data_IF_688829004782
#
_entry.id   IF_688829004782
#
_cell.length_a   1.000
_cell.length_b   1.000
_cell.length_c   1.000
_cell.angle_alpha   90.00
_cell.angle_beta   90.00
_cell.angle_gamma   90.00
#
_symmetry.space_group_name_H-M   'P 1'
#
loop_
_entity.id
_entity.type
_entity.pdbx_description
1 polymer ?
#
# COMPACT_ATOMS: atom_id res chain seq x y z
N UNK A 1 -26.62 72.74 25.91
CA UNK A 1 -26.88 71.57 26.24
C UNK A 1 -27.63 70.58 24.99
N UNK A 2 -25.98 69.79 24.39
CA UNK A 2 -26.15 68.82 23.33
C UNK A 2 -26.21 67.83 23.92
N UNK A 3 -27.06 66.62 23.28
CA UNK A 3 -26.92 65.27 23.60
C UNK A 3 -25.82 64.35 22.75
N UNK A 4 -24.74 63.64 22.91
CA UNK A 4 -23.87 63.03 22.88
C UNK A 4 -24.37 61.70 22.11
N UNK A 5 -24.14 61.35 20.59
CA UNK A 5 -24.65 60.21 20.32
C UNK A 5 -23.44 58.52 20.17
N UNK A 6 -24.52 57.95 20.64
CA UNK A 6 -23.15 56.69 21.10
C UNK A 6 -23.66 55.71 20.02
N UNK A 7 -22.00 55.96 18.85
CA UNK A 7 -21.67 54.65 17.71
C UNK A 7 -21.62 53.84 18.43
N UNK A 8 -22.54 52.39 17.51
CA UNK A 8 -22.46 51.24 18.11
C UNK A 8 -21.59 50.80 16.72
N UNK A 9 -20.24 50.04 17.18
CA UNK A 9 -19.50 49.63 16.44
C UNK A 9 -20.22 47.80 16.18
N UNK A 10 -20.59 47.89 14.63
CA UNK A 10 -20.96 46.37 14.25
C UNK A 10 -19.30 45.85 14.10
N UNK A 11 -18.61 44.85 14.73
CA UNK A 11 -17.64 43.92 14.48
C UNK A 11 -18.35 42.86 13.33
N UNK A 12 -17.76 42.91 12.41
CA UNK A 12 -18.44 42.15 10.90
C UNK A 12 -17.36 40.55 11.59
N UNK A 13 -17.31 39.34 11.58
CA UNK A 13 -17.18 38.27 12.06
C UNK A 13 -16.68 38.05 10.07
N UNK A 14 -15.60 38.35 9.70
CA UNK A 14 -15.47 37.61 8.69
C UNK A 14 -14.71 35.89 8.78
N UNK A 15 -15.82 34.77 8.95
CA UNK A 15 -15.16 33.64 8.57
C UNK A 15 -13.97 33.09 7.66
N UNK A 16 -12.69 33.33 7.83
CA UNK A 16 -12.09 32.45 6.38
C UNK A 16 -12.22 31.19 6.67
N UNK A 17 -12.53 30.97 5.34
CA UNK A 17 -12.49 29.53 5.38
C UNK A 17 -11.16 28.85 4.70
N UNK A 18 -10.38 28.17 5.91
CA UNK A 18 -8.98 27.36 5.10
C UNK A 18 -9.66 26.22 4.08
N UNK A 19 -8.99 26.61 3.10
CA UNK A 19 -9.25 25.07 2.27
C UNK A 19 -7.89 24.75 2.38
N UNK A 20 -7.76 23.65 3.28
CA UNK A 20 -6.93 22.70 2.86
C UNK A 20 -6.39 22.08 1.65
N UNK A 21 -5.84 22.38 0.64
CA UNK A 21 -5.07 22.31 -0.27
C UNK A 21 -4.27 20.72 0.45
N UNK A 22 -4.60 19.63 -0.08
CA UNK A 22 -3.91 18.66 0.23
C UNK A 22 -3.13 18.73 -0.68
N UNK A 23 -1.48 18.28 -0.54
CA UNK A 23 -0.02 18.31 -1.07
C UNK A 23 -0.67 17.37 -2.11
N UNK A 24 -0.74 18.27 -3.51
CA UNK A 24 -0.65 17.11 -5.05
C UNK A 24 0.73 16.69 -4.75
N UNK A 25 1.24 15.59 -5.24
CA UNK A 25 2.14 14.37 -5.30
C UNK A 25 2.62 14.85 -6.58
N UNK A 26 3.84 14.01 -7.05
CA UNK A 26 4.14 14.49 -8.07
C UNK A 26 2.97 14.20 -9.72
N UNK A 27 2.57 13.09 -9.45
CA UNK A 27 1.91 13.32 -10.92
C UNK A 27 0.24 14.36 -10.54
N UNK A 28 0.15 15.30 -9.17
CA UNK A 28 -0.98 15.62 -9.25
C UNK A 28 -2.09 15.46 -8.97
N UNK A 29 -2.01 13.99 -8.35
CA UNK A 29 -3.17 12.99 -7.41
C UNK A 29 -3.12 13.42 -6.12
N UNK A 30 -4.43 13.32 -5.84
CA UNK A 30 -4.92 13.79 -4.74
C UNK A 30 -4.56 12.73 -3.31
N UNK A 31 -4.40 13.10 -2.40
CA UNK A 31 -4.15 12.25 -1.17
C UNK A 31 -5.37 11.80 -0.76
N UNK A 32 -5.58 10.37 -1.02
CA UNK A 32 -7.01 9.54 -0.34
C UNK A 32 -6.82 9.48 1.49
N UNK A 33 -5.83 8.62 1.63
CA UNK A 33 -5.42 8.40 2.96
C UNK A 33 -4.01 8.37 3.55
N UNK A 34 -4.06 8.27 4.52
CA UNK A 34 -2.14 7.73 5.63
C UNK A 34 -2.91 7.32 6.66
N UNK A 35 -1.87 5.90 6.81
CA UNK A 35 -2.04 5.59 8.10
C UNK A 35 -0.18 5.04 8.61
N UNK A 36 -0.04 5.79 9.41
CA UNK A 36 1.28 6.06 10.76
C UNK A 36 1.06 5.16 11.59
N UNK A 37 -0.21 4.67 12.21
CA UNK A 37 -0.81 3.69 13.29
C UNK A 37 -0.44 4.31 14.81
N UNK A 38 0.57 5.65 14.82
CA UNK A 38 0.70 5.94 16.02
C UNK A 38 -0.65 6.51 16.99
N UNK A 39 -1.60 6.10 16.72
CA UNK A 39 -2.75 6.13 17.48
C UNK A 39 -3.00 4.73 17.94
N UNK A 40 -2.31 3.79 17.92
CA UNK A 40 -2.39 2.34 18.58
C UNK A 40 -3.42 1.41 17.75
N UNK A 41 -4.16 2.24 16.61
CA UNK A 41 -5.10 1.57 15.51
C UNK A 41 -5.08 1.15 14.16
N UNK A 42 -5.67 0.38 13.57
CA UNK A 42 -5.65 -0.10 11.68
C UNK A 42 -6.92 0.23 11.60
N UNK A 43 -7.76 1.59 12.02
CA UNK A 43 -8.55 1.86 11.06
C UNK A 43 -9.22 2.22 10.01
N UNK A 44 -9.57 1.60 8.90
CA UNK A 44 -10.23 1.55 8.09
C UNK A 44 -9.40 0.52 7.16
N UNK A 45 -8.74 -0.40 7.82
CA UNK A 45 -8.14 -1.78 7.72
C UNK A 45 -9.45 -2.95 7.67
N UNK A 46 -8.65 -4.09 6.58
CA UNK A 46 -9.89 -4.92 6.73
C UNK A 46 -8.73 -6.29 6.97
N UNK A 47 -8.41 -6.89 7.63
CA UNK A 47 -7.57 -7.87 7.28
C UNK A 47 -8.25 -9.25 6.86
N UNK A 48 -7.80 -10.04 6.27
CA UNK A 48 -8.14 -11.60 6.24
C UNK A 48 -8.82 -12.66 7.70
N UNK A 49 -7.78 -12.24 8.38
CA UNK A 49 -7.77 -13.20 9.58
C UNK A 49 -7.26 -11.72 10.37
N UNK A 50 -8.50 -11.24 11.28
CA UNK A 50 -7.90 -9.89 12.46
C UNK A 50 -7.03 -10.93 13.29
N UNK A 51 -7.38 -11.87 13.88
CA UNK A 51 -6.14 -13.01 14.97
C UNK A 51 -5.05 -12.66 14.41
N UNK A 52 -4.54 -12.34 13.11
CA UNK A 52 -2.97 -12.55 12.42
C UNK A 52 -2.89 -11.16 12.49
N UNK A 53 -3.13 -10.11 12.63
CA UNK A 53 -2.99 -8.87 12.34
C UNK A 53 -3.15 -7.99 13.82
N UNK A 54 -2.53 -7.07 14.11
CA UNK A 54 -2.48 -5.92 15.26
C UNK A 54 -1.35 -4.73 15.24
N UNK A 55 -1.32 -4.09 15.89
CA UNK A 55 -0.61 -2.88 16.17
C UNK A 55 0.44 -3.03 17.15
N UNK A 56 1.56 -2.73 16.81
CA UNK A 56 2.46 -3.18 17.68
C UNK A 56 3.41 -1.94 17.99
N UNK A 57 4.17 -1.79 19.46
CA UNK A 57 5.55 -1.25 19.27
C UNK A 57 6.68 -1.77 18.88
N UNK A 58 7.44 -1.24 18.13
CA UNK A 58 8.64 -1.52 16.96
C UNK A 58 9.35 -0.36 17.29
N UNK A 59 10.65 -0.59 17.95
CA UNK A 59 11.79 0.20 18.07
C UNK A 59 11.52 2.10 18.64
N UNK A 60 10.49 2.45 18.93
CA UNK A 60 9.36 3.31 19.55
C UNK A 60 8.60 3.32 18.95
N UNK A 61 7.95 2.81 17.61
CA UNK A 61 7.45 3.56 16.39
C UNK A 61 5.76 2.85 16.61
N UNK A 62 4.53 3.24 16.33
CA UNK A 62 3.88 2.35 16.24
C UNK A 62 3.59 1.55 14.89
N UNK A 63 3.58 0.25 14.68
CA UNK A 63 3.30 -0.42 13.41
C UNK A 63 2.41 -1.59 13.06
N UNK A 64 1.76 -1.72 12.12
CA UNK A 64 0.99 -2.84 11.29
C UNK A 64 1.69 -3.79 11.77
N UNK A 65 1.74 -4.94 11.90
CA UNK A 65 1.98 -6.70 11.89
C UNK A 65 0.98 -7.45 11.81
N UNK A 66 1.50 -8.18 10.61
CA UNK A 66 1.44 -9.42 10.32
C UNK A 66 2.52 -10.48 11.12
N UNK A 67 1.41 -10.98 12.19
CA UNK A 67 2.05 -12.15 13.18
C UNK A 67 1.66 -13.82 12.76
N UNK A 68 1.04 -13.79 12.21
CA UNK A 68 0.94 -14.96 11.01
C UNK A 68 0.90 -15.70 10.21
N UNK A 69 1.10 -16.57 9.22
CA UNK A 69 0.53 -16.29 7.95
C UNK A 69 -1.12 -16.76 7.79
N UNK A 70 -1.72 -16.71 6.60
CA UNK A 70 -3.02 -16.94 6.38
C UNK A 70 -2.99 -18.38 5.76
N UNK A 71 -4.38 -18.91 5.53
CA UNK A 71 -4.23 -20.41 5.05
C UNK A 71 -4.50 -20.25 3.94
N UNK A 72 -3.76 -21.44 2.79
CA UNK A 72 -4.01 -21.72 1.87
C UNK A 72 -5.32 -21.54 1.08
N UNK A 73 -6.12 -20.27 0.31
CA UNK A 73 -7.39 -20.84 -0.29
C UNK A 73 -7.43 -21.67 -1.57
N UNK A 74 -8.55 -21.36 -2.31
CA UNK A 74 -9.37 -22.27 -3.41
C UNK A 74 -7.67 -21.95 -4.71
N UNK A 75 -7.61 -20.91 -4.83
CA UNK A 75 -6.04 -20.60 -5.74
C UNK A 75 -4.94 -20.57 -5.05
N UNK A 76 -4.10 -20.38 -5.70
CA UNK A 76 -2.59 -20.45 -5.52
C UNK A 76 -1.77 -18.95 -5.37
N UNK A 77 -2.54 -18.38 -4.16
CA UNK A 77 -2.32 -16.90 -3.95
C UNK A 77 -1.19 -16.13 -2.52
N UNK A 78 -0.76 -14.98 -2.67
CA UNK A 78 -0.89 -14.47 -1.43
C UNK A 78 -1.62 -14.90 0.03
N UNK A 79 -1.51 -15.51 1.09
CA UNK A 79 -2.56 -16.20 1.91
C UNK A 79 -2.49 -15.18 2.79
N UNK A 80 -1.91 -14.11 3.54
CA UNK A 80 -2.60 -13.47 3.96
C UNK A 80 -2.65 -11.43 3.55
N UNK A 81 -3.56 -11.27 3.65
CA UNK A 81 -3.70 -9.74 3.65
C UNK A 81 -4.80 -8.71 4.07
N UNK A 82 -4.50 -7.70 4.16
CA UNK A 82 -5.08 -6.78 4.96
C UNK A 82 -4.98 -5.35 3.93
N UNK A 83 -6.29 -4.98 3.37
CA UNK A 83 -6.66 -4.10 2.79
C UNK A 83 -7.53 -2.63 3.22
N UNK A 84 -7.24 -1.99 2.68
CA UNK A 84 -7.61 -0.15 3.09
C UNK A 84 -8.90 -0.51 1.80
N UNK A 85 -10.45 -0.47 3.21
CA UNK A 85 -11.83 -0.49 2.95
C UNK A 85 -12.42 0.18 1.87
N UNK A 86 -12.10 1.77 2.41
CA UNK A 86 -12.93 2.61 2.16
C UNK A 86 -12.72 2.98 0.57
N UNK A 87 -11.72 3.04 -0.53
CA UNK A 87 -10.80 3.66 -1.20
C UNK A 87 -11.01 2.83 -2.62
N UNK A 88 -12.03 2.57 -3.52
CA UNK A 88 -11.67 1.57 -4.63
C UNK A 88 -10.88 2.20 -5.83
N UNK A 89 -9.78 2.31 -6.01
CA UNK A 89 -9.32 3.18 -6.76
C UNK A 89 -8.90 2.64 -8.21
N UNK A 90 -8.86 3.23 -9.05
CA UNK A 90 -8.72 3.10 -10.23
C UNK A 90 -6.66 3.70 -11.15
N UNK A 91 -6.58 4.90 -11.34
CA UNK A 91 -5.31 5.24 -11.21
C UNK A 91 -4.51 5.82 -9.86
N UNK A 92 -3.33 4.92 -9.38
CA UNK A 92 -3.00 4.94 -7.96
C UNK A 92 -1.80 5.08 -7.90
N UNK A 93 -0.89 5.60 -7.26
CA UNK A 93 0.13 5.53 -6.26
C UNK A 93 0.16 5.18 -5.05
N UNK A 94 0.38 4.06 -4.45
CA UNK A 94 0.53 3.62 -3.11
C UNK A 94 1.90 3.23 -2.84
N UNK A 95 2.33 3.66 -1.47
CA UNK A 95 3.32 4.21 -1.19
C UNK A 95 3.29 3.68 0.46
N UNK A 96 4.52 3.25 1.10
CA UNK A 96 5.20 2.78 2.55
C UNK A 96 6.30 2.32 2.99
N UNK A 97 6.43 1.87 3.89
CA UNK A 97 7.80 1.02 4.44
C UNK A 97 7.34 -0.39 4.76
N UNK A 98 7.80 -1.17 4.20
CA UNK A 98 8.09 -2.78 5.02
C UNK A 98 9.15 -3.42 5.82
N UNK A 99 9.28 -3.95 6.55
CA UNK A 99 10.34 -4.84 6.95
C UNK A 99 9.68 -6.42 7.57
N UNK A 100 10.52 -7.45 6.75
CA UNK A 100 10.19 -8.89 6.65
C UNK A 100 10.75 -9.08 8.24
N UNK A 101 10.46 -9.91 8.81
CA UNK A 101 10.06 -10.10 10.22
C UNK A 101 11.17 -11.84 10.17
N UNK A 102 10.81 -12.53 9.41
CA UNK A 102 11.32 -14.06 9.07
C UNK A 102 13.10 -13.54 8.98
N UNK A 103 13.75 -14.80 9.28
CA UNK A 103 15.25 -15.22 9.50
C UNK A 103 15.79 -14.96 8.10
N UNK A 104 16.87 -13.86 7.88
CA UNK A 104 17.32 -13.88 6.53
C UNK A 104 18.24 -14.96 6.06
N UNK A 105 18.46 -16.08 6.45
CA UNK A 105 18.19 -17.64 6.08
C UNK A 105 17.25 -17.96 5.12
N UNK A 106 16.25 -17.74 5.71
CA UNK A 106 15.36 -18.25 4.39
C UNK A 106 15.35 -17.40 3.70
N UNK A 107 15.53 -18.41 2.18
CA UNK A 107 15.87 -17.96 0.96
C UNK A 107 14.79 -17.25 -0.23
N UNK A 108 13.45 -17.62 0.86
CA UNK A 108 12.28 -17.17 0.30
C UNK A 108 11.18 -17.07 0.89
N UNK A 109 11.97 -15.88 1.98
CA UNK A 109 11.08 -15.08 2.75
C UNK A 109 10.42 -14.00 1.70
N UNK A 110 9.16 -13.36 2.15
CA UNK A 110 8.81 -12.40 1.20
C UNK A 110 7.84 -11.41 2.14
N UNK A 111 7.28 -10.48 1.35
CA UNK A 111 5.53 -9.39 1.90
C UNK A 111 5.20 -9.16 0.68
N UNK A 112 4.48 -8.94 0.50
CA UNK A 112 3.18 -8.67 -0.47
C UNK A 112 2.99 -7.30 -0.59
N UNK A 113 2.71 -6.39 -1.51
CA UNK A 113 2.05 -5.23 -2.17
C UNK A 113 0.84 -5.46 -2.85
N UNK A 114 -0.58 -5.65 -2.46
CA UNK A 114 -2.09 -5.51 -2.82
C UNK A 114 -2.29 -4.15 -3.71
N UNK A 115 -2.85 -4.34 -5.20
CA UNK A 115 -3.58 -3.29 -5.45
C UNK A 115 -4.69 -4.30 -6.52
N UNK A 116 -5.64 -3.09 -6.87
CA UNK A 116 -6.92 -3.40 -7.93
C UNK A 116 -7.53 -4.80 -6.71
N UNK A 117 -7.51 -4.90 -5.58
CA UNK A 117 -8.00 -5.80 -4.84
C UNK A 117 -9.65 -5.83 -4.99
N UNK A 118 -10.72 -7.02 -5.30
CA UNK A 118 -11.27 -6.73 -5.84
C UNK A 118 -12.24 -8.32 -4.77
N UNK A 119 -11.56 -9.26 -4.44
CA UNK A 119 -11.96 -10.07 -4.15
C UNK A 119 -10.86 -10.92 -3.52
N UNK A 120 -10.79 -12.06 -2.85
CA UNK A 120 -9.73 -13.37 -2.60
C UNK A 120 -9.03 -13.72 -3.51
N UNK A 121 -9.78 -13.81 -4.88
CA UNK A 121 -9.74 -14.71 -6.27
C UNK A 121 -9.23 -13.66 -7.47
N UNK A 122 -9.34 -12.32 -7.21
CA UNK A 122 -9.18 -11.17 -8.19
C UNK A 122 -8.66 -9.87 -7.24
N UNK A 123 -7.24 -9.97 -8.16
CA UNK A 123 -6.13 -8.67 -7.56
C UNK A 123 -5.06 -9.12 -8.32
N UNK A 124 -4.36 -7.42 -8.36
CA UNK A 124 -2.90 -8.01 -8.54
C UNK A 124 -2.10 -7.52 -7.11
N UNK A 125 -0.52 -8.05 -7.43
CA UNK A 125 0.30 -8.01 -6.42
C UNK A 125 1.57 -8.10 -6.52
N UNK A 126 2.06 -7.25 -6.08
CA UNK A 126 3.83 -7.18 -5.99
C UNK A 126 4.28 -7.83 -4.90
N UNK A 127 5.28 -8.89 -5.15
CA UNK A 127 5.94 -10.02 -4.64
C UNK A 127 7.17 -9.23 -4.19
N UNK A 128 7.41 -8.94 -2.95
CA UNK A 128 9.03 -8.31 -2.77
C UNK A 128 9.73 -9.79 -1.92
N UNK A 129 10.36 -10.49 -2.70
CA UNK A 129 11.23 -11.62 -1.67
C UNK A 129 12.87 -11.68 -1.86
N UNK A 130 13.26 -12.47 -1.26
CA UNK A 130 14.63 -12.81 -1.11
C UNK A 130 15.15 -13.59 -2.44
N UNK A 131 14.15 -14.67 -2.54
CA UNK A 131 14.43 -15.27 -3.83
C UNK A 131 14.00 -13.96 -4.97
N UNK A 132 14.41 -14.56 -6.45
CA UNK A 132 14.06 -14.23 -7.52
C UNK A 132 13.95 -14.50 -8.65
N UNK A 133 12.79 -15.63 -8.90
CA UNK A 133 12.80 -16.91 -10.10
C UNK A 133 10.97 -16.84 -10.88
N UNK A 134 10.92 -17.22 -11.47
CA UNK A 134 9.09 -17.52 -11.86
C UNK A 134 8.16 -17.03 -10.88
N UNK A 135 8.34 -16.90 -9.54
CA UNK A 135 7.75 -17.28 -8.45
C UNK A 135 7.74 -15.92 -7.49
N UNK A 136 9.21 -15.82 -7.42
CA UNK A 136 9.72 -14.51 -6.65
C UNK A 136 10.10 -13.34 -7.40
N UNK A 137 9.87 -12.22 -6.40
CA UNK A 137 10.36 -10.74 -6.89
C UNK A 137 9.43 -10.29 -8.58
N UNK A 138 8.24 -10.67 -8.05
CA UNK A 138 7.56 -10.50 -9.35
C UNK A 138 6.39 -9.67 -9.13
N UNK A 139 5.41 -9.12 -10.53
CA UNK A 139 4.07 -8.65 -10.22
C UNK A 139 2.92 -9.40 -10.91
N UNK A 140 2.40 -10.07 -9.75
CA UNK A 140 1.29 -11.11 -10.23
C UNK A 140 -0.12 -10.63 -10.22
N UNK A 141 -0.54 -11.52 -11.02
CA UNK A 141 -2.25 -11.48 -11.14
C UNK A 141 -3.19 -12.70 -10.43
N UNK A 142 -3.95 -12.70 -10.13
CA UNK A 142 -4.67 -13.30 -9.33
C UNK A 142 -5.76 -13.40 -9.87
N UNK A 143 -6.78 -14.19 -11.12
CA UNK A 143 -7.79 -13.95 -11.96
C UNK A 143 -8.96 -15.24 -12.12
N UNK A 144 -9.62 -15.28 -10.75
CA UNK A 144 -9.95 -16.85 -10.77
C UNK A 144 -9.31 -18.11 -10.58
N UNK A 145 -8.11 -18.19 -10.57
CA UNK A 145 -7.19 -19.45 -10.85
C UNK A 145 -5.92 -18.52 -9.97
N UNK A 146 -4.75 -19.88 -10.34
CA UNK A 146 -3.57 -19.68 -9.33
C UNK A 146 -3.16 -18.24 -10.08
N UNK A 147 -2.15 -17.68 -9.46
CA UNK A 147 -1.48 -16.76 -10.25
C UNK A 147 -0.92 -16.93 -10.90
N UNK A 148 -0.35 -15.84 -12.20
CA UNK A 148 0.13 -15.55 -12.83
C UNK A 148 1.35 -14.74 -12.81
N UNK A 149 2.48 -14.31 -13.36
CA UNK A 149 3.72 -13.57 -12.99
C UNK A 149 3.49 -12.58 -14.96
N UNK A 150 3.27 -11.32 -14.45
CA UNK A 150 2.93 -10.44 -15.50
C UNK A 150 3.69 -9.45 -15.59
N UNK A 151 4.53 -8.84 -14.82
CA UNK A 151 6.11 -8.66 -15.13
C UNK A 151 6.95 -8.49 -16.34
N UNK A 152 7.63 -7.59 -16.93
CA UNK A 152 8.24 -7.56 -18.42
C UNK A 152 9.45 -7.94 -18.32
N UNK A 153 10.32 -7.57 -16.99
CA UNK A 153 11.82 -8.11 -16.76
C UNK A 153 11.88 -9.44 -16.69
N UNK A 154 12.48 -10.26 -16.86
CA UNK A 154 12.91 -11.61 -17.14
C UNK A 154 13.25 -12.43 -15.56
N UNK A 155 12.70 -13.93 -15.24
CA UNK A 155 12.80 -14.38 -14.00
C UNK A 155 13.99 -13.95 -13.81
N UNK A 156 14.07 -13.97 -13.08
CA UNK A 156 15.92 -14.18 -11.50
C UNK A 156 16.71 -12.52 -12.05
N UNK A 157 16.02 -11.96 -13.22
CA UNK A 157 16.98 -10.75 -13.23
C UNK A 157 16.67 -9.38 -12.15
N UNK A 158 15.73 -9.44 -11.03
CA UNK A 158 15.41 -8.55 -10.17
C UNK A 158 16.79 -7.64 -9.36
N UNK A 159 17.24 -6.77 -8.92
CA UNK A 159 18.62 -6.54 -8.56
C UNK A 159 17.94 -6.61 -6.79
N UNK A 160 16.71 -6.31 -6.79
CA UNK A 160 16.78 -5.79 -5.23
C UNK A 160 16.08 -7.82 -4.87
N UNK A 161 16.71 -7.83 -3.50
CA UNK A 161 16.57 -8.55 -2.46
C UNK A 161 16.35 -8.64 -1.13
N UNK A 162 15.15 -8.88 -0.60
CA UNK A 162 14.75 -8.90 0.63
C UNK A 162 15.68 -9.49 1.75
N UNK A 163 16.88 -9.50 1.64
CA UNK A 163 17.43 -10.74 2.65
C UNK A 163 17.97 -9.83 3.94
N UNK A 164 17.65 -8.57 4.44
CA UNK A 164 17.92 -8.26 5.66
C UNK A 164 16.79 -8.20 6.70
N UNK A 165 16.25 -7.45 7.57
CA UNK A 165 15.53 -7.22 8.73
C UNK A 165 15.37 -5.68 8.77
N UNK A 166 15.73 -4.70 7.74
CA UNK A 166 15.66 -3.66 7.96
C UNK A 166 14.41 -3.17 7.26
N UNK A 167 13.96 -1.64 7.25
CA UNK A 167 12.76 -0.97 6.47
C UNK A 167 13.33 -1.04 5.24
N UNK A 168 12.25 -0.94 4.40
CA UNK A 168 12.69 -1.16 3.26
C UNK A 168 10.94 0.17 2.59
N UNK A 169 11.70 1.12 1.88
CA UNK A 169 10.61 2.30 1.49
C UNK A 169 10.12 1.47 -0.12
N UNK A 170 8.68 1.24 -0.26
CA UNK A 170 7.90 0.84 -1.22
C UNK A 170 6.74 1.73 -1.86
N UNK A 171 7.25 1.50 -3.03
CA UNK A 171 5.74 2.45 -3.71
C UNK A 171 5.79 1.52 -5.00
N UNK A 172 4.26 1.43 -5.10
CA UNK A 172 3.32 0.83 -6.56
C UNK A 172 2.73 1.80 -7.04
N UNK A 173 2.60 2.15 -8.13
CA UNK A 173 1.83 3.05 -9.09
C UNK A 173 1.17 2.00 -10.86
N UNK A 174 -0.04 2.57 -10.27
CA UNK A 174 -1.11 1.85 -12.07
C UNK A 174 -1.44 3.25 -12.34
N UNK A 175 -1.26 2.93 -13.81
CA UNK A 175 -2.28 4.44 -14.64
C UNK A 175 -3.09 2.91 -15.22
N UNK A 176 -4.49 3.38 -15.31
CA UNK A 176 -5.60 2.85 -16.02
C UNK A 176 -5.71 2.72 -16.85
N UNK A 177 -5.31 4.04 -17.59
CA UNK A 177 -5.70 4.78 -19.12
C UNK A 177 -4.55 3.97 -19.86
N UNK A 178 -3.33 3.59 -19.48
CA UNK A 178 -2.37 2.39 -20.33
C UNK A 178 -2.38 1.65 -19.71
N UNK A 179 -2.40 1.05 -18.97
CA UNK A 179 -2.54 -0.41 -17.70
C UNK A 179 -1.05 -0.44 -17.20
N UNK A 180 -0.43 0.54 -17.29
CA UNK A 180 0.93 0.85 -16.77
C UNK A 180 1.48 0.58 -15.17
N UNK A 181 1.83 -0.46 -14.63
CA UNK A 181 2.31 -1.14 -13.30
C UNK A 181 3.51 -0.65 -13.16
N UNK A 182 3.47 0.47 -12.45
CA UNK A 182 5.62 -0.12 -11.89
C UNK A 182 5.61 -0.40 -10.20
N UNK A 183 6.65 -0.96 -10.06
CA UNK A 183 6.71 -1.03 -8.57
C UNK A 183 8.48 -0.87 -8.08
N UNK A 184 8.10 -0.18 -6.84
CA UNK A 184 9.70 0.51 -6.90
C UNK A 184 10.13 -0.17 -5.13
N UNK A 185 11.48 -0.03 -4.99
CA UNK A 185 11.73 -0.67 -3.53
C UNK A 185 13.39 0.26 -2.93
N UNK A 186 13.03 0.74 -2.20
CA UNK A 186 14.53 2.03 -1.60
C UNK A 186 14.62 3.19 -2.80
N UNK A 187 14.68 3.30 -3.88
CA UNK A 187 14.86 4.05 -5.19
C UNK A 187 13.49 4.16 -5.49
N UNK A 188 13.05 5.26 -4.99
CA UNK A 188 11.69 5.59 -5.66
C UNK A 188 11.77 6.26 -7.15
N UNK A 189 12.90 6.58 -7.42
CA UNK A 189 13.40 7.41 -9.02
C UNK A 189 12.87 5.74 -10.21
N UNK A 190 13.86 4.94 -9.72
CA UNK A 190 13.85 3.58 -10.57
C UNK A 190 12.66 2.68 -10.07
N UNK A 191 11.98 2.02 -11.26
CA UNK A 191 11.01 0.93 -11.07
C UNK A 191 12.13 -0.53 -11.12
N UNK A 192 11.79 -1.33 -10.03
CA UNK A 192 12.76 -2.83 -10.07
C UNK A 192 11.81 -3.56 -10.97
N UNK A 193 10.68 -3.21 -10.50
CA UNK A 193 9.82 -4.61 -11.98
C UNK A 193 8.45 -3.58 -12.58
N UNK A 194 8.08 -3.74 -13.42
CA UNK A 194 7.28 -3.12 -14.83
C UNK A 194 6.34 -4.00 -15.05
N UNK A 195 5.23 -3.39 -15.80
CA UNK A 195 3.95 -4.55 -16.14
C UNK A 195 3.19 -3.57 -17.07
N UNK A 196 2.35 -4.01 -17.75
CA UNK A 196 1.30 -3.55 -18.75
C UNK A 196 0.13 -4.62 -18.53
N UNK A 197 -0.85 -4.27 -18.24
CA UNK A 197 -1.95 -5.41 -18.19
C UNK A 197 -3.18 -4.30 -17.82
N UNK A 198 -4.65 -4.56 -17.66
CA UNK A 198 -6.01 -4.18 -17.82
C UNK A 198 -6.75 -5.15 -17.50
N UNK A 199 -6.39 -6.06 -16.88
CA UNK A 199 -7.52 -7.34 -16.61
C UNK A 199 -8.42 -6.65 -15.64
N UNK A 200 -8.21 -5.82 -14.21
CA UNK A 200 -8.76 -5.86 -12.98
C UNK A 200 -8.17 -3.76 -13.47
N UNK A 201 -9.19 -3.15 -13.13
CA UNK A 201 -8.93 -1.86 -13.72
C UNK A 201 -9.06 -1.06 -12.44
N UNK A 202 -10.01 -1.49 -11.31
CA UNK A 202 -9.91 -0.94 -10.19
C UNK A 202 -10.17 -1.36 -8.96
N UNK A 203 -9.98 -0.84 -7.71
CA UNK A 203 -10.32 -1.79 -6.62
C UNK A 203 -9.27 -1.24 -5.46
N UNK A 204 -9.41 -1.98 -4.71
CA UNK A 204 -8.80 -1.73 -3.24
C UNK A 204 -7.12 -1.53 -3.15
N UNK A 205 -6.29 -1.10 -2.38
CA UNK A 205 -4.85 -0.78 -2.14
C UNK A 205 -4.94 -2.11 -0.54
N UNK A 206 -3.71 -2.88 -0.69
CA UNK A 206 -3.58 -3.79 0.28
C UNK A 206 -1.89 -4.09 0.95
N UNK A 207 -1.73 -4.35 1.73
CA UNK A 207 -0.60 -5.38 2.25
C UNK A 207 -0.65 -6.47 3.05
N UNK A 208 0.63 -7.85 2.72
CA UNK A 208 0.09 -8.62 3.30
C UNK A 208 1.30 -9.76 2.88
N UNK A 209 1.66 -11.25 2.91
CA UNK A 209 2.21 -11.77 2.27
C UNK A 209 1.72 -13.07 1.89
N UNK A 210 2.85 -14.18 1.44
CA UNK A 210 2.16 -15.32 1.34
C UNK A 210 2.11 -16.55 1.63
N UNK A 211 3.30 -16.43 3.00
CA UNK A 211 3.17 -17.47 4.53
C UNK A 211 4.52 -16.48 5.32
N UNK A 212 4.34 -15.74 5.03
CA UNK A 212 5.68 -14.99 5.78
C UNK A 212 5.11 -13.81 7.08
N UNK A 213 6.00 -13.20 7.76
CA UNK A 213 5.62 -12.12 9.11
C UNK A 213 6.48 -11.22 8.65
N UNK A 214 5.81 -9.96 8.97
CA UNK A 214 6.69 -8.50 8.79
C UNK A 214 5.25 -7.28 9.37
N UNK A 215 5.96 -6.06 9.14
CA UNK A 215 5.69 -5.10 9.78
C UNK A 215 5.37 -4.12 8.46
N UNK A 216 4.49 -2.85 8.29
CA UNK A 216 3.98 -2.39 7.48
C UNK A 216 4.00 -1.08 8.34
N UNK A 217 4.52 0.18 7.61
CA UNK A 217 4.34 1.63 8.07
C UNK A 217 3.97 2.38 7.22
N UNK A 218 3.75 4.26 7.23
CA UNK A 218 3.43 4.88 6.65
C UNK A 218 3.11 4.67 5.45
N UNK A 219 2.10 4.37 5.23
CA UNK A 219 1.22 3.51 3.99
C UNK A 219 0.40 5.08 3.67
N UNK A 220 0.72 5.79 2.32
CA UNK A 220 -0.39 6.20 1.95
C UNK A 220 -0.96 6.15 0.69
N UNK A 221 -1.94 6.71 0.45
CA UNK A 221 -2.76 6.62 -1.08
C UNK A 221 -2.98 7.44 -1.89
N UNK A 222 -2.28 7.73 -3.12
CA UNK A 222 -3.20 9.04 -3.22
C UNK A 222 -3.56 8.52 -4.65
N UNK A 223 -4.75 8.82 -5.51
CA UNK A 223 -5.18 8.19 -6.56
C UNK A 223 -6.95 9.07 -7.27
N UNK A 224 -7.38 8.71 -8.14
CA UNK A 224 -8.45 8.45 -8.06
C UNK A 224 -9.46 7.72 -8.16
N UNK A 225 -10.81 8.15 -7.49
CA UNK A 225 -12.22 6.73 -7.39
C UNK A 225 -12.51 6.05 -8.32
#
# INVERSE_FOLDING_TARGET
MRPIGLGVLAAGLVAVAAFVLGEAGENGQSLLFSSDFENGRADGWRPNDPGHWRVVDLDGSKVYALTAPGEQGKVRAPTAWSVAEKYDVTSFEFAGRLKCDVDPANVRRDLCVFFHFQDPTHFYYVHFSAASDEAHNIIGLVNGADRVRINLEPPGKSVFRLTDRNWHAFKVTCDAATGRIEAYLDDMDKPILTAIDRTLRHGLVGVGSFDDTGFFDDLKLRGEL
#
